data_IF_499619110584
#
_entry.id   IF_499619110584
#
_cell.length_a   1.000
_cell.length_b   1.000
_cell.length_c   1.000
_cell.angle_alpha   90.00
_cell.angle_beta   90.00
_cell.angle_gamma   90.00
#
_symmetry.space_group_name_H-M   'P 1'
#
loop_
_entity.id
_entity.type
_entity.pdbx_description
1 polymer ?
#
# COMPACT_ATOMS: atom_id res chain seq x y z
N UNK A 1 11.10 0.73 2.55
CA UNK A 1 11.13 0.33 3.83
C UNK A 1 10.01 0.24 4.70
N UNK A 2 9.02 1.17 3.92
CA UNK A 2 7.77 1.17 4.61
C UNK A 2 6.98 -0.33 4.15
N UNK A 3 7.01 -0.53 2.74
CA UNK A 3 5.96 -1.62 2.23
C UNK A 3 6.48 -2.73 3.48
N UNK A 4 7.86 -3.41 3.59
CA UNK A 4 8.24 -4.06 4.42
C UNK A 4 7.77 -4.37 5.78
N UNK A 5 7.59 -3.12 6.35
CA UNK A 5 7.16 -2.91 7.84
C UNK A 5 5.23 -3.17 7.74
N UNK A 6 4.63 -2.31 6.52
CA UNK A 6 3.46 -2.51 6.75
C UNK A 6 3.00 -4.17 6.90
N UNK A 7 3.89 -4.98 5.76
CA UNK A 7 3.66 -6.67 5.90
C UNK A 7 4.14 -6.95 6.97
N UNK A 8 5.40 -6.87 7.53
CA UNK A 8 5.55 -7.09 9.06
C UNK A 8 4.32 -7.21 9.81
N UNK A 9 3.26 -5.72 9.93
CA UNK A 9 2.66 -5.31 11.14
C UNK A 9 1.40 -6.07 10.88
N UNK A 10 0.84 -6.43 9.23
CA UNK A 10 -0.59 -6.87 8.67
C UNK A 10 -0.42 -8.39 8.92
N UNK A 11 0.97 -8.94 8.59
CA UNK A 11 0.72 -10.39 7.99
C UNK A 11 1.75 -11.41 8.68
N UNK A 12 2.12 -10.86 9.76
CA UNK A 12 3.44 -11.24 10.15
C UNK A 12 4.32 -12.33 9.40
N UNK A 13 4.29 -11.62 8.37
CA UNK A 13 5.15 -12.46 7.45
C UNK A 13 6.13 -12.10 6.22
N UNK A 14 7.59 -12.60 5.97
CA UNK A 14 8.16 -11.70 4.85
C UNK A 14 7.87 -11.61 3.56
N UNK A 15 7.42 -10.83 3.02
CA UNK A 15 7.05 -10.57 1.35
C UNK A 15 7.67 -10.88 0.30
N UNK A 16 7.54 -11.78 -0.22
CA UNK A 16 8.28 -12.26 -1.07
C UNK A 16 8.61 -11.25 -2.27
N UNK A 17 9.43 -11.18 -3.14
CA UNK A 17 10.41 -10.41 -4.04
C UNK A 17 9.53 -9.69 -4.29
N UNK A 18 8.46 -10.84 -5.27
CA UNK A 18 7.16 -10.60 -6.34
C UNK A 18 6.19 -9.67 -5.52
N UNK A 19 5.82 -10.21 -3.74
CA UNK A 19 4.75 -9.26 -3.42
C UNK A 19 5.59 -7.71 -2.97
N UNK A 20 6.99 -7.67 -2.81
CA UNK A 20 7.89 -6.47 -2.93
C UNK A 20 7.30 -5.70 -4.13
N UNK A 21 7.52 -6.71 -5.23
CA UNK A 21 7.42 -5.51 -6.26
C UNK A 21 6.36 -4.95 -6.81
N UNK A 22 5.07 -5.79 -6.75
CA UNK A 22 3.79 -5.28 -6.40
C UNK A 22 3.59 -4.58 -6.10
N UNK A 23 3.79 -4.63 -4.53
CA UNK A 23 3.59 -2.89 -3.61
C UNK A 23 3.72 -1.69 -4.35
N UNK A 24 5.31 -2.25 -4.90
CA UNK A 24 5.95 -0.78 -5.05
C UNK A 24 5.91 -0.18 -6.57
N UNK A 25 4.90 -1.18 -7.15
CA UNK A 25 4.26 -0.76 -8.39
C UNK A 25 2.97 0.08 -8.00
N UNK A 26 2.11 -0.61 -7.25
CA UNK A 26 1.14 -0.02 -6.65
C UNK A 26 1.38 1.30 -6.52
N UNK A 27 2.24 1.40 -5.22
CA UNK A 27 2.41 2.74 -4.35
C UNK A 27 3.01 3.57 -5.64
N UNK A 28 3.64 3.65 -7.01
CA UNK A 28 4.11 4.61 -7.86
C UNK A 28 2.90 4.75 -8.51
N UNK A 29 1.96 4.50 -9.18
CA UNK A 29 0.87 3.80 -9.55
C UNK A 29 -0.29 5.25 -8.91
N UNK A 30 -0.68 4.44 -7.22
CA UNK A 30 -1.19 5.48 -6.58
C UNK A 30 -0.61 6.92 -6.16
N UNK A 31 0.84 7.06 -6.37
CA UNK A 31 1.58 8.48 -5.60
C UNK A 31 1.07 9.19 -7.17
N UNK A 32 1.26 9.07 -8.35
CA UNK A 32 0.88 9.13 -9.56
C UNK A 32 0.05 9.62 -9.92
N UNK A 33 -1.20 9.28 -9.24
CA UNK A 33 -3.19 9.28 -8.87
C UNK A 33 -2.86 10.59 -8.15
N UNK A 34 -2.61 10.32 -7.38
CA UNK A 34 -2.57 11.37 -6.14
C UNK A 34 -1.78 12.82 -6.75
N UNK A 35 -0.75 13.01 -7.14
CA UNK A 35 -0.16 14.10 -8.22
C UNK A 35 -0.76 14.89 -9.23
N UNK A 36 -1.64 13.69 -10.15
CA UNK A 36 -2.14 14.31 -11.07
C UNK A 36 -3.68 14.42 -10.46
N UNK A 37 -4.44 14.24 -9.17
CA UNK A 37 -5.47 14.64 -8.81
C UNK A 37 -5.87 14.78 -7.51
N UNK A 38 -4.99 15.71 -7.17
CA UNK A 38 -4.47 16.17 -5.28
C UNK A 38 -6.37 16.01 -4.51
N UNK A 39 -5.88 15.77 -3.82
CA UNK A 39 -7.31 15.38 -2.67
C UNK A 39 -7.30 17.07 -2.13
N UNK A 40 -8.38 18.21 -2.78
CA UNK A 40 -8.37 19.17 -1.82
C UNK A 40 -8.81 19.39 -0.75
N UNK A 41 -7.76 19.84 0.23
CA UNK A 41 -8.19 20.29 1.74
C UNK A 41 -7.12 19.31 2.64
N UNK A 42 -6.27 18.04 1.89
CA UNK A 42 -5.65 17.03 2.11
C UNK A 42 -4.07 17.61 2.26
N UNK A 43 -3.25 17.91 3.13
CA UNK A 43 -2.36 18.73 4.13
C UNK A 43 -1.27 17.31 3.78
N UNK A 44 -1.78 16.43 3.47
CA UNK A 44 -0.70 14.97 3.51
C UNK A 44 0.03 15.01 1.59
N UNK A 45 1.41 14.90 1.42
CA UNK A 45 1.79 14.62 0.81
C UNK A 45 0.92 13.30 -0.55
N UNK A 46 1.04 13.29 -1.54
CA UNK A 46 0.48 12.23 -2.54
C UNK A 46 1.39 10.63 -1.91
N UNK A 47 2.48 10.43 -2.16
CA UNK A 47 3.48 9.33 -1.41
C UNK A 47 2.96 9.11 -0.15
N UNK A 48 2.61 9.84 0.71
CA UNK A 48 1.81 9.79 1.81
C UNK A 48 0.12 9.19 1.87
N UNK A 49 -0.25 9.59 0.84
CA UNK A 49 -1.94 9.33 0.39
C UNK A 49 -1.81 7.92 0.09
N UNK A 50 -0.76 7.34 -0.89
CA UNK A 50 -0.69 6.18 -1.60
C UNK A 50 -0.10 5.18 -0.76
N UNK A 51 0.44 5.55 0.66
CA UNK A 51 0.52 4.88 1.24
C UNK A 51 0.14 4.65 2.75
N UNK A 52 -0.91 5.42 3.05
CA UNK A 52 -2.27 5.45 3.75
C UNK A 52 -3.23 4.61 3.09
N UNK A 53 -3.24 4.02 1.49
CA UNK A 53 -4.09 3.56 1.04
C UNK A 53 -3.97 2.23 1.03
N UNK A 54 -2.84 1.75 0.67
CA UNK A 54 -1.61 0.64 0.57
C UNK A 54 -2.15 -0.34 2.24
N UNK A 55 -1.98 0.57 3.17
CA UNK A 55 -1.84 0.09 4.36
C UNK A 55 -2.92 -0.26 4.81
N UNK A 56 -4.48 0.53 4.45
CA UNK A 56 -5.81 0.26 4.53
C UNK A 56 -6.04 -0.89 3.54
N UNK A 57 -5.61 -1.16 2.13
CA UNK A 57 -5.75 -2.30 1.57
C UNK A 57 -5.37 -3.41 1.94
N UNK A 58 -3.92 -3.38 2.47
CA UNK A 58 -3.49 -4.67 3.78
C UNK A 58 -3.92 -5.28 4.87
N UNK A 59 -4.70 -4.24 5.43
CA UNK A 59 -5.60 -4.25 6.55
C UNK A 59 -7.02 -5.19 6.72
N UNK A 60 -7.69 -4.41 5.24
CA UNK A 60 -8.78 -5.26 4.82
C UNK A 60 -8.40 -6.53 3.93
N UNK A 61 -7.24 -6.63 3.35
CA UNK A 61 -6.87 -7.82 3.20
C UNK A 61 -6.96 -9.04 4.00
N UNK A 62 -7.86 -9.87 3.95
CA UNK A 62 -8.00 -11.24 5.05
C UNK A 62 -7.22 -12.04 3.96
N UNK A 63 -6.19 -12.44 4.50
CA UNK A 63 -5.72 -13.64 4.14
C UNK A 63 -6.55 -14.88 4.08
N UNK A 64 -7.26 -14.82 5.29
CA UNK A 64 -8.37 -16.15 5.34
C UNK A 64 -9.64 -16.17 4.34
N UNK A 65 -9.63 -15.18 3.50
CA UNK A 65 -11.42 -14.81 2.66
C UNK A 65 -10.28 -15.71 1.33
N UNK A 66 -9.29 -15.72 1.09
CA UNK A 66 -8.91 -16.29 -0.16
C UNK A 66 -9.10 -17.76 0.45
N UNK A 67 -10.10 -18.47 0.32
CA UNK A 67 -10.65 -19.89 -0.28
C UNK A 67 -10.27 -20.01 -1.64
N UNK A 68 -9.30 -21.16 -2.27
CA UNK A 68 -8.82 -21.46 -3.64
C UNK A 68 -10.21 -22.27 -3.68
#
# INVERSE_FOLDING_TARGET
QQVLQAWKLTSGSIPTANDTQDALTFLAEQTEHFQQHPVEGSKRSAEMQALSGFCHAMMCSNAFLYVD
#
